data_IF_653614048386
#
_entry.id   IF_653614048386
#
_cell.length_a   1.000
_cell.length_b   1.000
_cell.length_c   1.000
_cell.angle_alpha   90.00
_cell.angle_beta   90.00
_cell.angle_gamma   90.00
#
_symmetry.space_group_name_H-M   'P 1'
#
loop_
_entity.id
_entity.type
_entity.pdbx_description
1 polymer ?
#
# COMPACT_ATOMS: atom_id res chain seq x y z
N UNK A 1 11.54 -17.69 18.59
CA UNK A 1 9.54 -17.86 19.06
C UNK A 1 9.43 -18.36 20.39
N UNK A 2 9.12 -17.10 21.19
CA UNK A 2 9.06 -17.62 23.41
C UNK A 2 7.50 -18.25 22.81
N UNK A 3 7.66 -19.76 22.94
CA UNK A 3 6.42 -20.15 23.36
C UNK A 3 6.37 -20.94 24.40
N UNK A 4 6.14 -19.55 25.79
CA UNK A 4 5.92 -20.44 27.19
C UNK A 4 4.98 -19.53 28.05
N UNK A 5 4.18 -20.25 28.72
CA UNK A 5 2.91 -19.30 29.88
C UNK A 5 3.62 -18.47 30.48
N UNK A 6 2.93 -17.56 30.90
CA UNK A 6 3.59 -16.39 31.35
C UNK A 6 3.25 -17.16 33.18
N UNK A 7 4.22 -16.95 34.04
CA UNK A 7 3.91 -17.04 35.03
C UNK A 7 2.92 -16.05 35.99
N UNK A 8 2.77 -16.39 37.07
CA UNK A 8 1.94 -15.57 37.50
C UNK A 8 1.95 -14.11 37.75
N UNK A 9 3.24 -14.11 38.17
CA UNK A 9 4.32 -12.63 38.75
C UNK A 9 4.17 -11.65 37.58
N UNK A 10 4.22 -12.69 36.24
CA UNK A 10 4.64 -11.55 35.40
C UNK A 10 3.00 -10.99 34.26
N UNK A 11 2.48 -12.25 35.12
CA UNK A 11 0.62 -11.55 34.79
C UNK A 11 0.44 -10.65 35.53
N UNK A 12 0.80 -10.59 36.71
CA UNK A 12 0.63 -9.31 37.68
C UNK A 12 0.58 -8.37 37.35
N UNK A 13 2.15 -8.11 36.75
CA UNK A 13 3.34 -7.44 36.64
C UNK A 13 2.33 -6.56 35.17
N UNK A 14 2.43 -7.27 33.97
CA UNK A 14 1.83 -6.90 33.12
C UNK A 14 0.21 -5.67 33.59
N UNK A 15 -0.76 -6.71 34.01
CA UNK A 15 -1.88 -5.86 34.50
C UNK A 15 -1.33 -4.71 35.91
N UNK A 16 -0.18 -4.81 36.18
CA UNK A 16 -0.16 -3.36 37.22
C UNK A 16 0.16 -2.08 36.15
N UNK A 17 0.78 -2.51 34.73
CA UNK A 17 1.33 -2.17 33.43
C UNK A 17 0.64 -1.43 32.85
N UNK A 18 -1.21 -1.60 33.31
CA UNK A 18 -2.06 -1.54 31.91
C UNK A 18 -2.56 -2.16 30.22
N UNK A 19 -1.22 -3.21 30.75
CA UNK A 19 -1.44 -4.20 29.50
C UNK A 19 -2.91 -5.00 29.63
N UNK A 20 -3.38 -4.91 28.54
CA UNK A 20 -4.64 -5.84 28.13
C UNK A 20 -5.87 -5.50 29.40
N UNK A 21 -5.77 -4.07 29.91
CA UNK A 21 -7.32 -3.45 30.98
C UNK A 21 -8.81 -4.05 29.46
N UNK A 22 -9.26 -4.26 30.61
CA UNK A 22 -10.63 -4.66 29.97
C UNK A 22 -11.36 -4.39 31.15
N UNK A 23 -12.60 -3.07 30.42
CA UNK A 23 -13.43 -2.76 30.88
C UNK A 23 -15.13 -2.79 30.47
N UNK A 24 -15.93 -3.02 31.22
CA UNK A 24 -17.68 -3.21 30.95
C UNK A 24 -18.56 -1.77 30.75
N UNK A 25 -18.64 -1.73 29.48
CA UNK A 25 -19.77 -0.53 29.04
C UNK A 25 -21.11 -1.50 29.29
N UNK A 26 -21.85 -0.52 30.07
CA UNK A 26 -23.35 -1.04 30.80
C UNK A 26 -23.95 0.28 30.18
N UNK A 27 -25.07 -0.23 29.28
CA UNK A 27 -26.10 0.92 28.31
C UNK A 27 -27.51 0.43 28.93
N UNK A 28 -27.98 1.56 29.62
CA UNK A 28 -29.13 1.33 29.86
C UNK A 28 -29.99 0.77 29.00
N UNK A 29 -31.28 0.30 29.39
CA UNK A 29 -32.66 0.03 28.30
C UNK A 29 -33.54 -0.38 28.91
N UNK A 30 -33.73 0.23 30.20
CA UNK A 30 -35.08 -0.10 30.95
C UNK A 30 -36.04 0.13 30.24
N UNK A 31 -36.25 1.53 30.36
CA UNK A 31 -37.31 2.41 29.73
C UNK A 31 -37.91 1.93 28.59
N UNK A 32 -36.71 1.66 27.63
CA UNK A 32 -37.37 1.34 26.36
C UNK A 32 -38.07 -0.25 26.13
N UNK A 33 -37.02 -1.49 26.74
CA UNK A 33 -37.90 -2.76 26.49
C UNK A 33 -38.62 -2.70 28.24
N UNK A 34 -39.37 -1.71 28.77
CA UNK A 34 -40.22 -1.58 30.14
C UNK A 34 -39.80 -2.80 30.97
N UNK A 35 -38.42 -3.03 31.40
CA UNK A 35 -38.05 -4.18 32.62
C UNK A 35 -37.04 -3.02 33.10
N UNK A 36 -37.56 -3.03 34.54
CA UNK A 36 -36.59 -2.21 35.23
C UNK A 36 -35.03 -2.97 35.33
N UNK A 37 -34.09 -1.97 35.72
CA UNK A 37 -32.66 -2.33 35.72
C UNK A 37 -31.95 -3.32 34.61
N UNK A 38 -32.36 -3.42 33.43
CA UNK A 38 -32.24 -3.79 32.34
C UNK A 38 -31.05 -3.15 31.53
N UNK A 39 -30.17 -3.76 31.61
CA UNK A 39 -28.64 -3.45 30.84
C UNK A 39 -28.09 -4.06 29.93
N UNK A 40 -27.81 -3.36 28.56
CA UNK A 40 -26.77 -3.91 27.51
C UNK A 40 -25.13 -3.91 28.17
N UNK A 41 -24.71 -5.01 28.19
CA UNK A 41 -23.22 -4.93 28.91
C UNK A 41 -22.22 -5.36 27.22
N UNK A 42 -21.35 -4.43 27.31
CA UNK A 42 -20.07 -5.12 26.02
C UNK A 42 -18.51 -4.83 27.10
N UNK A 43 -18.05 -6.43 26.53
CA UNK A 43 -16.68 -5.84 27.12
C UNK A 43 -16.08 -5.32 26.42
N UNK A 44 -15.20 -4.66 27.31
CA UNK A 44 -14.50 -3.31 25.88
C UNK A 44 -12.78 -3.24 26.48
N UNK A 45 -11.84 -3.10 25.49
CA UNK A 45 -10.59 -3.53 25.82
C UNK A 45 -9.76 -2.57 24.62
N UNK A 46 -8.59 -1.58 24.60
CA UNK A 46 -7.54 -0.97 24.07
C UNK A 46 -7.03 -2.20 23.31
N UNK A 47 -7.04 -1.94 22.21
CA UNK A 47 -7.02 -2.88 20.97
C UNK A 47 -5.45 -2.79 20.76
N UNK A 48 -5.12 -1.60 19.71
CA UNK A 48 -3.91 -0.62 19.98
C UNK A 48 -4.05 0.37 20.02
N UNK A 49 -3.06 1.52 19.75
CA UNK A 49 -2.97 3.21 19.83
C UNK A 49 -4.51 3.96 19.35
N UNK A 50 -5.36 3.46 18.48
CA UNK A 50 -6.10 3.70 17.52
C UNK A 50 -7.20 3.38 17.76
N UNK A 51 -7.85 2.34 18.86
CA UNK A 51 -8.84 1.60 18.47
C UNK A 51 -8.86 0.84 19.95
N UNK A 52 -10.90 0.33 20.03
CA UNK A 52 -11.15 -0.35 20.58
C UNK A 52 -11.41 -1.93 20.17
N UNK A 53 -11.26 -2.72 20.80
CA UNK A 53 -12.34 -3.99 20.80
C UNK A 53 -13.36 -4.22 21.70
N UNK A 54 -14.22 -4.22 20.93
CA UNK A 54 -15.81 -4.33 21.82
C UNK A 54 -16.60 -5.78 21.34
N UNK A 55 -16.26 -6.55 22.33
CA UNK A 55 -16.46 -8.04 22.35
C UNK A 55 -17.96 -8.75 23.43
N UNK A 56 -18.34 -9.57 22.52
CA UNK A 56 -19.65 -10.34 22.90
C UNK A 56 -20.87 -8.86 24.26
N UNK A 57 -21.48 -8.86 23.04
CA UNK A 57 -22.31 -8.24 23.79
C UNK A 57 -23.43 -8.88 24.50
N UNK A 58 -24.05 -8.83 25.72
CA UNK A 58 -24.92 -9.63 27.09
C UNK A 58 -26.30 -8.46 27.05
N UNK A 59 -27.20 -9.08 27.50
CA UNK A 59 -28.82 -8.49 27.92
C UNK A 59 -27.92 -8.92 29.37
N UNK A 60 -27.77 -8.18 30.22
CA UNK A 60 -28.32 -8.07 31.92
C UNK A 60 -29.21 -7.53 32.53
N UNK A 61 -29.46 -8.30 33.80
CA UNK A 61 -30.75 -7.36 34.87
C UNK A 61 -30.07 -7.48 36.05
N UNK A 62 -29.51 -6.25 36.46
CA UNK A 62 -28.77 -5.78 38.03
C UNK A 62 -29.92 -6.11 38.78
N UNK A 63 -30.92 -6.49 38.60
CA UNK A 63 -32.32 -6.37 39.98
C UNK A 63 -32.21 -7.85 40.41
N UNK A 64 -31.54 -9.04 39.48
CA UNK A 64 -31.39 -10.74 39.68
C UNK A 64 -32.94 -11.05 39.41
N UNK A 65 -33.74 -10.50 38.23
CA UNK A 65 -34.78 -11.08 37.36
C UNK A 65 -34.77 -12.04 36.48
N UNK A 66 -35.17 -13.02 36.33
CA UNK A 66 -35.23 -14.54 35.85
C UNK A 66 -36.26 -15.10 34.82
N UNK A 67 -37.23 -13.96 35.61
CA UNK A 67 -38.55 -13.57 34.46
C UNK A 67 -39.06 -12.03 34.52
N UNK A 68 -38.83 -12.17 32.83
CA UNK A 68 -39.02 -10.94 32.20
C UNK A 68 -39.78 -11.34 31.06
N UNK A 69 -40.31 -9.90 30.52
CA UNK A 69 -41.40 -10.06 29.44
C UNK A 69 -40.03 -10.22 27.79
N UNK A 70 -40.40 -11.09 27.15
CA UNK A 70 -39.75 -11.16 25.59
C UNK A 70 -39.54 -10.02 25.14
N UNK A 71 -38.46 -10.09 24.65
CA UNK A 71 -38.33 -8.56 24.06
C UNK A 71 -37.29 -8.86 22.38
N UNK A 72 -37.09 -8.55 21.01
CA UNK A 72 -36.32 -8.18 19.96
C UNK A 72 -35.01 -7.40 20.13
N UNK A 73 -33.90 -7.86 19.78
CA UNK A 73 -33.27 -6.61 19.08
C UNK A 73 -32.65 -6.95 18.39
N UNK A 74 -32.48 -6.23 17.21
CA UNK A 74 -32.22 -5.97 15.77
C UNK A 74 -31.25 -5.19 15.45
N UNK A 75 -30.20 -4.92 14.43
CA UNK A 75 -29.83 -4.03 14.31
C UNK A 75 -28.86 -3.36 14.61
N UNK A 76 -28.27 -3.90 15.84
CA UNK A 76 -27.08 -3.31 17.37
C UNK A 76 -26.15 -2.28 16.34
N UNK A 77 -25.76 -0.88 16.44
CA UNK A 77 -24.48 -0.71 15.92
C UNK A 77 -23.92 0.31 17.35
N UNK A 78 -22.56 0.61 16.91
CA UNK A 78 -21.97 0.99 18.13
C UNK A 78 -21.68 2.84 17.59
N UNK A 79 -22.02 3.47 18.28
CA UNK A 79 -21.65 4.73 17.69
C UNK A 79 -20.70 5.68 18.85
N UNK A 80 -19.76 6.58 18.71
CA UNK A 80 -18.99 7.53 19.16
C UNK A 80 -18.88 8.67 19.11
N UNK A 81 -18.94 9.63 20.25
CA UNK A 81 -18.84 11.40 19.94
C UNK A 81 -20.20 11.71 19.27
N UNK A 82 -20.90 10.97 19.33
CA UNK A 82 -22.19 11.38 18.75
C UNK A 82 -22.56 11.43 17.00
N UNK A 83 -21.58 10.46 16.94
CA UNK A 83 -22.23 9.99 15.37
C UNK A 83 -21.90 8.06 14.84
N UNK A 84 -22.59 7.53 14.71
CA UNK A 84 -22.45 6.02 14.42
C UNK A 84 -21.19 5.49 13.76
N UNK A 85 -20.24 4.89 14.18
CA UNK A 85 -19.24 4.03 13.50
C UNK A 85 -19.46 3.43 12.03
N UNK A 86 -18.63 4.42 11.49
CA UNK A 86 -18.44 3.75 9.65
C UNK A 86 -18.08 2.52 9.12
N UNK A 87 -17.17 1.85 10.43
CA UNK A 87 -16.47 0.48 9.91
C UNK A 87 -16.40 -0.35 11.45
N UNK A 88 -16.50 -1.58 11.22
CA UNK A 88 -16.52 -2.20 12.72
C UNK A 88 -17.95 -2.43 12.95
N UNK A 89 -19.01 -2.76 12.39
CA UNK A 89 -20.43 -2.99 12.75
C UNK A 89 -20.47 -4.27 13.33
N UNK A 90 -20.08 -5.42 13.53
CA UNK A 90 -20.07 -7.00 13.20
C UNK A 90 -21.72 -6.72 13.80
N UNK A 91 -21.95 -5.75 15.06
CA UNK A 91 -23.26 -6.17 15.44
C UNK A 91 -24.24 -5.85 14.20
N UNK A 92 -23.98 -5.28 13.72
CA UNK A 92 -25.07 -5.13 12.72
C UNK A 92 -26.25 -6.23 12.23
N UNK A 93 -25.39 -7.22 12.40
CA UNK A 93 -26.23 -8.32 11.77
C UNK A 93 -26.97 -9.26 13.13
N UNK A 94 -27.18 -8.24 14.35
CA UNK A 94 -27.39 -9.06 15.27
C UNK A 94 -29.22 -9.37 14.84
N UNK A 95 -29.65 -10.37 14.82
CA UNK A 95 -31.25 -10.46 15.44
C UNK A 95 -31.71 -11.79 16.31
N UNK A 96 -31.87 -11.28 17.41
CA UNK A 96 -32.30 -12.07 18.48
C UNK A 96 -33.28 -11.72 19.25
N UNK A 97 -33.69 -12.34 20.26
CA UNK A 97 -34.72 -12.29 20.97
C UNK A 97 -34.27 -12.92 22.47
N UNK A 98 -34.64 -11.86 23.30
CA UNK A 98 -34.11 -11.85 24.83
C UNK A 98 -35.19 -12.35 25.21
N UNK A 99 -34.96 -13.76 26.29
CA UNK A 99 -36.20 -14.26 26.49
C UNK A 99 -35.74 -15.05 27.96
N UNK A 100 -36.70 -15.35 28.85
CA UNK A 100 -36.87 -15.88 29.88
C UNK A 100 -35.53 -17.06 29.84
N UNK A 101 -36.44 -17.73 29.16
CA UNK A 101 -35.78 -19.21 28.53
C UNK A 101 -33.89 -19.53 28.65
N UNK A 102 -33.81 -18.19 27.75
CA UNK A 102 -32.37 -18.19 27.56
C UNK A 102 -31.41 -17.27 28.46
N UNK A 103 -31.61 -17.02 29.40
CA UNK A 103 -31.43 -16.19 31.03
C UNK A 103 -30.66 -17.24 31.59
N UNK A 104 -29.15 -17.07 31.83
CA UNK A 104 -28.12 -18.09 32.21
C UNK A 104 -27.61 -17.37 33.92
N UNK A 105 -27.03 -17.35 34.38
CA UNK A 105 -26.21 -17.29 35.27
C UNK A 105 -24.66 -17.78 35.53
N UNK A 106 -24.16 -16.48 34.66
CA UNK A 106 -22.34 -16.46 34.54
C UNK A 106 -21.98 -15.99 36.12
N UNK A 107 -21.01 -17.15 36.87
CA UNK A 107 -20.56 -16.99 38.15
C UNK A 107 -19.31 -15.15 38.25
N UNK A 108 -19.10 -14.69 36.74
CA UNK A 108 -18.31 -13.80 36.61
C UNK A 108 -19.30 -12.91 37.21
N UNK A 109 -20.54 -12.53 37.02
CA UNK A 109 -21.63 -11.37 37.23
C UNK A 109 -22.27 -11.80 38.38
N UNK A 110 -22.63 -12.70 38.51
CA UNK A 110 -24.05 -13.23 39.48
C UNK A 110 -25.10 -12.59 39.35
N UNK A 111 -25.28 -12.22 37.78
CA UNK A 111 -27.02 -12.04 38.01
C UNK A 111 -27.27 -12.67 36.76
N UNK A 112 -28.79 -12.64 35.77
CA UNK A 112 -29.42 -13.44 34.97
C UNK A 112 -28.83 -12.40 33.55
N UNK A 113 -27.68 -13.44 32.62
CA UNK A 113 -27.73 -13.17 31.64
C UNK A 113 -27.95 -13.64 30.43
N UNK A 114 -27.51 -12.93 29.12
CA UNK A 114 -28.16 -13.96 27.75
C UNK A 114 -27.20 -13.00 27.09
N UNK A 115 -26.31 -13.74 26.66
CA UNK A 115 -24.88 -13.23 25.48
C UNK A 115 -26.00 -13.27 24.13
N UNK A 116 -25.77 -12.38 23.49
CA UNK A 116 -26.33 -11.41 22.04
C UNK A 116 -25.62 -12.18 21.08
N UNK A 117 -24.05 -12.08 20.86
CA UNK A 117 -23.41 -12.68 20.00
C UNK A 117 -21.63 -12.83 20.72
N UNK A 118 -21.63 -13.87 20.29
CA UNK A 118 -20.01 -14.33 20.07
C UNK A 118 -19.07 -13.52 19.29
N UNK A 119 -19.55 -12.58 18.26
CA UNK A 119 -18.65 -11.24 17.53
C UNK A 119 -18.01 -10.89 18.54
N UNK A 120 -16.64 -10.38 18.37
CA UNK A 120 -16.33 -9.26 18.77
C UNK A 120 -15.81 -7.91 17.30
N UNK A 121 -15.78 -7.03 17.77
CA UNK A 121 -16.09 -5.51 16.56
C UNK A 121 -14.72 -4.43 17.07
N UNK A 122 -14.27 -3.92 15.80
CA UNK A 122 -13.18 -3.18 16.24
C UNK A 122 -13.66 -1.76 15.99
N UNK A 123 -13.72 -1.27 16.66
CA UNK A 123 -14.15 0.64 16.60
C UNK A 123 -12.83 1.26 16.74
N UNK A 124 -12.45 2.48 15.85
CA UNK A 124 -11.56 3.23 15.99
C UNK A 124 -12.03 4.25 16.86
N UNK A 125 -10.46 4.79 17.72
CA UNK A 125 -10.63 5.61 18.91
C UNK A 125 -10.49 7.05 17.69
N UNK A 126 -10.60 7.98 19.29
CA UNK A 126 -11.22 9.05 18.18
C UNK A 126 -10.77 10.17 19.61
N UNK A 127 -10.92 10.48 20.47
CA UNK A 127 -10.33 11.11 21.55
C UNK A 127 -9.64 10.57 22.52
N UNK A 128 -9.61 9.41 22.66
CA UNK A 128 -8.79 8.30 23.18
C UNK A 128 -9.81 7.94 24.42
N UNK A 129 -9.28 6.84 25.74
CA UNK A 129 -10.34 6.28 26.79
C UNK A 129 -10.63 7.28 27.89
N UNK A 130 -10.45 8.09 27.88
CA UNK A 130 -10.62 9.53 28.78
C UNK A 130 -11.46 10.24 28.02
N UNK A 131 -11.64 10.51 26.83
CA UNK A 131 -12.51 11.62 26.11
C UNK A 131 -14.02 10.87 24.56
N UNK A 132 -13.47 9.62 24.83
CA UNK A 132 -14.46 9.00 24.36
C UNK A 132 -15.57 8.12 24.79
N UNK A 133 -16.74 9.03 24.22
CA UNK A 133 -17.92 8.17 24.50
C UNK A 133 -19.03 7.49 23.81
N UNK A 134 -19.36 6.92 23.89
CA UNK A 134 -19.50 5.59 23.02
C UNK A 134 -21.17 5.31 23.34
N UNK A 135 -22.31 5.08 22.13
CA UNK A 135 -23.74 5.00 22.17
C UNK A 135 -23.68 4.30 21.58
N UNK A 136 -25.35 3.53 21.77
CA UNK A 136 -26.09 2.50 20.91
C UNK A 136 -26.96 2.85 20.43
N UNK A 137 -26.82 2.29 19.17
CA UNK A 137 -28.50 2.54 18.16
C UNK A 137 -28.78 0.99 17.41
N UNK A 138 -30.01 0.92 17.28
CA UNK A 138 -30.89 -0.30 17.02
C UNK A 138 -31.84 -0.11 16.23
N UNK A 139 -32.21 -1.16 14.85
CA UNK A 139 -32.99 -0.89 14.05
C UNK A 139 -34.30 -1.18 14.80
N UNK A 140 -34.35 -2.28 15.95
CA UNK A 140 -35.38 -2.46 16.32
C UNK A 140 -34.16 -3.07 18.02
N UNK A 141 -35.41 -2.64 19.02
CA UNK A 141 -34.84 -2.61 20.60
C UNK A 141 -36.48 -2.56 21.03
N UNK A 142 -37.12 -3.78 21.63
CA UNK A 142 -38.59 -4.31 22.26
C UNK A 142 -39.41 -3.73 20.93
N UNK A 143 -40.53 -2.98 21.62
CA UNK A 143 -41.47 -2.58 20.54
C UNK A 143 -41.01 -1.26 19.69
N UNK A 144 -39.64 -0.23 19.81
CA UNK A 144 -38.70 0.78 19.02
C UNK A 144 -38.23 0.17 17.84
N UNK A 145 -38.72 0.84 16.71
CA UNK A 145 -37.78 0.70 15.26
C UNK A 145 -37.39 1.83 14.74
N UNK A 146 -36.44 1.75 14.23
CA UNK A 146 -35.26 2.72 13.93
C UNK A 146 -35.42 2.14 12.36
N UNK A 147 -36.06 2.87 11.66
CA UNK A 147 -36.33 2.50 10.31
C UNK A 147 -34.31 2.91 9.71
N UNK A 148 -33.46 2.16 9.46
CA UNK A 148 -32.08 2.58 8.82
C UNK A 148 -33.00 2.23 7.10
N UNK A 149 -32.40 3.05 6.01
CA UNK A 149 -32.56 2.77 4.87
C UNK A 149 -30.59 2.35 4.68
N UNK A 150 -30.52 1.39 4.68
CA UNK A 150 -28.99 0.81 3.61
C UNK A 150 -29.30 1.01 2.37
N UNK A 151 -28.69 1.62 1.76
CA UNK A 151 -28.70 1.86 0.45
C UNK A 151 -28.58 0.67 -0.31
N UNK A 152 -29.44 -0.10 -0.10
CA UNK A 152 -29.37 -1.57 -0.81
C UNK A 152 -29.87 -1.15 -2.71
N UNK A 153 -28.26 -0.94 -2.99
CA UNK A 153 -28.90 -0.33 -4.56
C UNK A 153 -28.45 -2.21 -5.14
N UNK A 154 -29.27 -2.91 -4.84
CA UNK A 154 -29.40 -3.94 -6.56
C UNK A 154 -30.74 -4.03 -7.10
N UNK A 155 -30.48 -3.95 -8.27
CA UNK A 155 -29.33 -3.89 -9.25
C UNK A 155 -28.29 -2.84 -8.99
N UNK A 156 -26.97 -2.96 -9.19
CA UNK A 156 -26.19 -1.98 -9.00
C UNK A 156 -26.55 -0.25 -9.85
N UNK A 157 -27.23 -0.72 -10.65
CA UNK A 157 -27.20 0.65 -11.68
C UNK A 157 -28.43 2.01 -10.90
N UNK A 158 -29.22 1.67 -10.02
CA UNK A 158 -29.97 2.73 -9.49
C UNK A 158 -29.19 3.27 -8.01
N UNK A 159 -27.93 2.92 -8.17
CA UNK A 159 -27.54 3.66 -6.67
C UNK A 159 -27.45 5.27 -7.46
N UNK A 160 -27.35 6.32 -6.29
CA UNK A 160 -27.31 7.81 -6.74
C UNK A 160 -25.53 7.80 -6.89
N UNK A 161 -24.99 7.79 -7.57
CA UNK A 161 -23.56 8.12 -8.11
C UNK A 161 -23.16 9.30 -7.16
N UNK A 162 -23.22 9.92 -6.00
CA UNK A 162 -22.12 10.20 -5.48
C UNK A 162 -20.94 9.51 -5.32
N UNK A 163 -20.19 8.92 -6.95
CA UNK A 163 -19.25 9.63 -7.36
C UNK A 163 -19.03 10.83 -7.17
N UNK A 164 -18.34 11.45 -6.54
CA UNK A 164 -17.37 12.79 -6.61
C UNK A 164 -16.78 12.23 -7.17
N UNK A 165 -16.75 13.32 -8.68
CA UNK A 165 -15.51 12.67 -9.61
C UNK A 165 -14.24 13.02 -8.71
N UNK A 166 -13.65 11.85 -8.60
CA UNK A 166 -12.02 12.40 -7.97
C UNK A 166 -11.69 13.22 -8.57
N UNK A 167 -10.96 14.12 -8.72
CA UNK A 167 -9.72 14.59 -9.62
C UNK A 167 -9.33 13.61 -10.48
N UNK A 168 -9.53 13.37 -11.95
CA UNK A 168 -8.88 12.58 -12.78
C UNK A 168 -6.93 12.13 -12.11
N UNK A 169 -7.50 11.01 -11.79
CA UNK A 169 -5.67 10.30 -11.70
C UNK A 169 -5.45 9.69 -12.97
N UNK A 170 -3.93 9.74 -13.09
CA UNK A 170 -3.29 9.67 -14.52
C UNK A 170 -3.55 7.99 -14.27
N UNK A 171 -3.74 8.09 -15.41
CA UNK A 171 -4.05 6.52 -15.96
C UNK A 171 -2.39 5.86 -16.08
N UNK A 172 -1.54 6.70 -15.83
CA UNK A 172 0.12 6.35 -16.44
C UNK A 172 0.54 6.53 -14.91
N UNK A 173 1.25 6.05 -14.15
CA UNK A 173 2.29 6.14 -13.73
C UNK A 173 3.44 6.53 -14.01
N UNK A 174 4.67 6.71 -12.55
CA UNK A 174 5.99 6.55 -13.06
C UNK A 174 6.33 5.46 -11.68
N UNK A 175 7.36 4.93 -12.55
CA UNK A 175 8.33 3.83 -11.47
C UNK A 175 8.90 4.44 -10.28
N UNK A 176 8.88 4.02 -9.02
CA UNK A 176 9.86 4.15 -8.36
C UNK A 176 11.40 4.28 -8.07
N UNK A 177 12.13 5.12 -7.43
CA UNK A 177 13.54 5.15 -8.20
C UNK A 177 14.40 3.35 -7.31
N UNK A 178 13.47 2.87 -6.62
CA UNK A 178 13.90 1.44 -6.41
C UNK A 178 13.48 0.50 -7.19
N UNK A 179 12.74 0.53 -8.12
CA UNK A 179 11.77 -0.08 -9.64
C UNK A 179 13.14 0.27 -10.46
N UNK A 180 13.25 1.44 -10.51
CA UNK A 180 14.34 1.88 -11.59
C UNK A 180 15.46 1.57 -11.71
N UNK A 181 16.28 1.60 -10.20
CA UNK A 181 17.31 0.97 -9.67
C UNK A 181 17.55 -0.97 -9.79
N UNK A 182 16.38 -1.22 -9.56
CA UNK A 182 16.32 -2.73 -9.75
C UNK A 182 16.13 -3.27 -11.42
N UNK A 183 15.67 -2.44 -12.34
CA UNK A 183 15.20 -2.71 -13.47
C UNK A 183 16.54 -2.16 -14.52
N UNK A 184 17.30 -1.07 -13.95
CA UNK A 184 18.40 -0.96 -14.39
C UNK A 184 19.43 -2.14 -13.94
N UNK A 185 19.99 -2.26 -12.85
CA UNK A 185 20.47 -3.34 -12.08
C UNK A 185 20.06 -4.88 -13.34
N UNK A 186 18.90 -5.35 -13.88
CA UNK A 186 18.45 -6.49 -14.63
C UNK A 186 18.68 -6.63 -15.92
N UNK A 187 18.25 -5.31 -16.60
CA UNK A 187 18.87 -4.54 -17.89
C UNK A 187 20.77 -5.07 -18.36
N UNK A 188 20.96 -4.09 -17.31
CA UNK A 188 22.81 -4.64 -17.59
C UNK A 188 23.72 -5.20 -16.73
N UNK A 189 22.53 -6.09 -16.04
CA UNK A 189 23.75 -7.12 -15.43
C UNK A 189 24.59 -6.76 -14.44
N UNK A 190 24.44 -5.54 -13.89
CA UNK A 190 25.40 -4.38 -13.34
C UNK A 190 24.36 -5.17 -11.54
N UNK A 191 25.57 -5.55 -10.57
CA UNK A 191 24.70 -5.08 -9.50
C UNK A 191 24.81 -3.98 -8.89
N UNK A 192 23.48 -4.01 -8.10
CA UNK A 192 22.96 -2.91 -7.62
C UNK A 192 24.13 -2.35 -6.03
N UNK A 193 24.70 -3.47 -5.64
CA UNK A 193 25.95 -3.29 -4.70
C UNK A 193 27.18 -3.15 -4.80
N UNK A 194 27.29 -2.68 -6.60
CA UNK A 194 28.65 -1.65 -6.86
C UNK A 194 28.28 -0.51 -6.23
N UNK A 195 29.62 -0.67 -6.11
CA UNK A 195 29.95 0.82 -5.12
C UNK A 195 29.50 2.53 -5.69
N UNK A 196 30.10 2.65 -7.22
CA UNK A 196 29.45 3.96 -7.81
C UNK A 196 28.12 3.80 -7.76
N UNK A 197 27.43 2.51 -8.03
CA UNK A 197 26.05 2.79 -8.29
C UNK A 197 25.45 2.80 -6.84
N UNK A 198 25.92 2.19 -5.79
CA UNK A 198 25.45 2.59 -4.61
C UNK A 198 25.54 3.89 -4.10
N UNK A 199 26.77 4.42 -4.37
CA UNK A 199 26.64 6.35 -3.54
C UNK A 199 26.00 6.59 -4.06
N UNK A 200 25.75 6.74 -5.76
CA UNK A 200 24.91 7.47 -6.58
C UNK A 200 23.66 7.45 -6.16
N UNK A 201 22.94 6.15 -5.85
CA UNK A 201 21.63 5.56 -5.74
C UNK A 201 21.22 6.16 -3.90
N UNK A 202 22.27 6.18 -3.22
CA UNK A 202 21.84 7.16 -1.66
C UNK A 202 21.61 8.62 -1.86
N UNK A 203 22.49 8.78 -2.45
CA UNK A 203 22.67 10.56 -2.63
C UNK A 203 21.19 10.76 -3.50
N UNK A 204 20.78 10.11 -4.75
CA UNK A 204 19.39 10.74 -5.82
C UNK A 204 18.21 10.01 -4.49
N UNK A 205 18.11 9.29 -3.59
CA UNK A 205 17.25 8.24 -3.18
C UNK A 205 16.89 9.60 -2.05
N UNK A 206 17.35 10.74 -1.68
CA UNK A 206 16.61 11.80 -1.11
C UNK A 206 15.97 12.54 -1.71
N UNK A 207 15.92 12.84 -2.82
CA UNK A 207 14.75 13.46 -3.67
C UNK A 207 13.67 13.15 -4.68
N UNK A 208 13.08 11.73 -3.58
CA UNK A 208 12.20 10.66 -4.22
C UNK A 208 10.51 11.25 -3.55
N UNK A 209 9.74 11.51 -4.96
CA UNK A 209 8.31 11.35 -4.44
C UNK A 209 7.95 9.84 -3.76
N UNK A 210 6.82 9.88 -2.52
CA UNK A 210 7.17 8.32 -2.03
C UNK A 210 6.03 7.73 -2.19
N UNK A 211 5.46 8.25 -3.72
CA UNK A 211 4.76 7.98 -4.69
C UNK A 211 4.48 7.98 -6.25
N UNK A 212 3.97 6.80 -7.11
CA UNK A 212 4.46 6.40 -8.10
C UNK A 212 3.49 7.73 -9.35
N UNK A 213 2.94 8.65 -9.02
CA UNK A 213 1.65 9.72 -9.64
C UNK A 213 2.81 10.81 -10.71
N UNK A 214 2.43 10.62 -11.63
CA UNK A 214 3.24 11.49 -12.78
C UNK A 214 3.21 12.70 -12.24
N UNK A 215 2.29 13.64 -11.45
CA UNK A 215 2.11 15.08 -10.87
C UNK A 215 3.26 15.33 -10.30
N UNK A 216 3.77 13.83 -9.41
CA UNK A 216 5.05 14.13 -8.46
C UNK A 216 6.96 13.95 -9.15
N UNK A 217 6.86 14.31 -10.51
CA UNK A 217 7.68 14.28 -11.45
C UNK A 217 8.32 15.51 -11.63
N UNK A 218 9.21 15.88 -10.72
CA UNK A 218 10.33 16.96 -11.26
C UNK A 218 11.30 16.62 -11.76
N UNK A 219 11.56 18.09 -12.88
CA UNK A 219 12.97 17.88 -13.60
C UNK A 219 14.18 17.58 -12.97
N UNK A 220 14.75 17.76 -11.59
CA UNK A 220 15.50 17.63 -10.63
C UNK A 220 15.23 15.66 -10.91
N UNK A 221 14.11 15.12 -10.76
CA UNK A 221 14.22 13.48 -10.55
C UNK A 221 14.97 13.07 -12.30
N UNK A 222 14.16 13.93 -13.37
CA UNK A 222 14.90 12.97 -14.78
C UNK A 222 16.79 13.29 -14.83
N UNK A 223 16.93 14.53 -14.10
CA UNK A 223 18.25 14.52 -13.96
C UNK A 223 19.11 13.76 -13.40
N UNK A 224 18.46 12.89 -11.63
CA UNK A 224 18.94 11.94 -10.75
C UNK A 224 18.93 10.59 -11.43
N UNK A 225 17.85 10.24 -12.04
CA UNK A 225 17.34 9.36 -13.16
C UNK A 225 18.89 9.08 -14.40
N UNK A 226 19.16 10.22 -15.00
CA UNK A 226 19.93 9.93 -16.14
C UNK A 226 21.75 9.70 -15.38
N UNK A 227 21.59 10.26 -14.04
CA UNK A 227 22.50 9.95 -13.57
C UNK A 227 23.31 8.70 -13.07
N UNK A 228 22.08 7.91 -12.13
CA UNK A 228 21.96 6.44 -12.14
C UNK A 228 22.01 5.55 -13.82
N UNK A 229 20.98 6.27 -14.42
CA UNK A 229 21.26 5.43 -15.92
C UNK A 229 23.14 5.14 -16.40
N UNK A 230 24.04 6.35 -16.25
CA UNK A 230 25.14 6.89 -16.48
C UNK A 230 25.99 6.24 -15.61
N UNK A 231 25.88 5.70 -14.35
CA UNK A 231 26.52 5.01 -13.37
C UNK A 231 26.48 3.16 -14.06
N UNK A 232 25.46 2.80 -14.12
CA UNK A 232 24.83 1.44 -14.08
C UNK A 232 25.57 1.48 -16.26
N UNK A 233 25.38 1.86 -17.14
CA UNK A 233 26.22 2.12 -18.23
C UNK A 233 28.03 2.18 -18.28
N UNK A 234 28.00 3.01 -17.44
CA UNK A 234 29.69 3.03 -17.14
C UNK A 234 30.55 1.96 -16.65
N UNK A 235 29.66 1.22 -15.71
CA UNK A 235 30.11 0.03 -15.29
C UNK A 235 29.64 -1.08 -16.02
N UNK A 236 28.52 -1.07 -16.84
CA UNK A 236 28.53 -2.49 -17.93
C UNK A 236 29.66 -1.82 -18.55
N UNK A 237 29.72 -0.90 -19.20
CA UNK A 237 31.34 -0.98 -20.74
C UNK A 237 32.35 -0.98 -20.76
N UNK A 238 32.60 -0.59 -18.66
CA UNK A 238 33.91 -0.94 -18.35
C UNK A 238 34.21 -2.39 -18.01
N UNK A 239 33.22 -2.99 -17.59
CA UNK A 239 33.35 -4.41 -17.58
C UNK A 239 33.96 -5.58 -19.12
N UNK A 240 34.67 -5.96 -19.18
CA UNK A 240 35.23 -6.27 -20.10
C UNK A 240 34.30 -7.74 -20.70
N UNK A 241 33.31 -8.44 -20.09
CA UNK A 241 32.62 -9.41 -20.13
C UNK A 241 31.49 -9.34 -20.34
N UNK A 242 30.57 -7.88 -19.28
CA UNK A 242 29.13 -7.57 -19.39
C UNK A 242 29.21 -6.91 -20.98
N UNK A 243 30.48 -6.03 -21.02
CA UNK A 243 30.09 -5.18 -22.45
C UNK A 243 30.62 -6.45 -23.82
N UNK A 244 31.01 -7.90 -23.80
CA UNK A 244 30.97 -8.40 -24.76
C UNK A 244 29.56 -9.12 -25.16
N UNK A 245 29.41 -9.31 -23.77
CA UNK A 245 28.22 -10.34 -23.55
C UNK A 245 26.55 -9.14 -24.52
N UNK A 246 26.74 -7.72 -23.73
CA UNK A 246 25.80 -6.76 -24.41
C UNK A 246 26.08 -6.66 -25.40
N UNK A 247 26.99 -5.91 -26.11
CA UNK A 247 27.15 -5.69 -27.25
C UNK A 247 28.29 -6.42 -28.33
N UNK A 248 27.92 -7.48 -29.22
CA UNK A 248 28.31 -8.82 -29.27
C UNK A 248 28.62 -8.29 -30.62
N UNK A 249 30.31 -8.57 -31.46
CA UNK A 249 30.81 -8.24 -32.56
C UNK A 249 31.42 -6.77 -32.48
N UNK A 250 31.02 -5.79 -31.34
CA UNK A 250 31.27 -4.68 -31.49
C UNK A 250 33.22 -4.34 -30.86
N UNK A 251 33.67 -3.64 -31.69
CA UNK A 251 34.79 -3.31 -31.58
C UNK A 251 35.23 -2.20 -30.51
N UNK A 252 35.41 -2.40 -29.40
CA UNK A 252 35.89 -1.94 -28.16
C UNK A 252 36.98 -0.65 -28.44
N UNK A 253 38.24 -1.93 -28.96
CA UNK A 253 39.48 -1.50 -29.15
C UNK A 253 39.54 -0.09 -30.85
N UNK A 254 38.74 -0.58 -31.50
CA UNK A 254 39.34 0.30 -32.36
C UNK A 254 38.60 1.61 -32.16
N UNK A 255 39.54 2.95 -32.80
CA UNK A 255 40.06 3.97 -32.58
C UNK A 255 37.78 4.77 -33.05
N UNK A 256 37.68 5.66 -32.80
CA UNK A 256 36.05 5.95 -32.65
C UNK A 256 35.93 6.11 -34.81
N UNK A 257 36.50 6.80 -35.43
CA UNK A 257 36.61 6.68 -36.55
C UNK A 257 36.62 5.17 -37.34
N UNK A 258 37.13 4.47 -36.99
CA UNK A 258 36.98 2.99 -37.36
C UNK A 258 35.63 2.24 -36.86
N UNK A 259 34.98 2.63 -35.48
CA UNK A 259 34.40 1.52 -34.80
C UNK A 259 32.85 2.41 -35.30
N UNK A 260 32.77 3.61 -35.65
CA UNK A 260 31.37 3.89 -35.91
C UNK A 260 31.49 3.98 -37.56
N UNK A 261 32.18 4.11 -38.31
CA UNK A 261 31.62 3.85 -39.91
C UNK A 261 30.65 3.22 -40.45
N UNK A 262 30.46 3.98 -41.61
CA UNK A 262 29.19 3.72 -42.16
C UNK A 262 29.00 3.19 -43.25
N UNK A 263 29.84 1.77 -43.29
CA UNK A 263 30.68 0.92 -44.38
C UNK A 263 30.14 -0.62 -44.02
N UNK A 264 29.56 -1.30 -45.04
CA UNK A 264 28.17 -1.53 -45.52
C UNK A 264 27.25 -2.68 -44.23
N UNK A 265 28.13 -3.03 -43.83
CA UNK A 265 27.29 -3.46 -42.32
C UNK A 265 27.64 -2.55 -41.05
N UNK A 266 26.10 -1.51 -41.08
CA UNK A 266 26.35 -0.32 -39.77
C UNK A 266 26.39 -0.88 -38.76
N UNK A 267 27.77 -0.31 -38.21
CA UNK A 267 28.67 -0.83 -36.79
C UNK A 267 27.69 0.19 -35.50
N UNK A 268 26.82 1.16 -36.27
CA UNK A 268 25.97 1.59 -35.05
C UNK A 268 25.15 0.85 -34.56
N UNK A 269 24.55 -0.65 -35.46
CA UNK A 269 23.66 -1.12 -35.41
C UNK A 269 23.94 -2.24 -34.37
N UNK A 270 25.15 -2.35 -34.03
CA UNK A 270 25.59 -3.51 -32.99
C UNK A 270 25.70 -2.71 -31.91
N UNK A 271 25.46 -1.12 -31.55
CA UNK A 271 24.94 -1.10 -30.35
C UNK A 271 23.34 -0.76 -30.63
N UNK A 272 22.87 -0.04 -31.11
CA UNK A 272 21.30 0.46 -31.37
C UNK A 272 20.74 -0.87 -31.11
N UNK A 273 21.06 -1.82 -32.42
CA UNK A 273 20.41 -3.35 -31.88
C UNK A 273 19.57 -3.59 -30.14
N UNK A 274 21.14 -4.46 -29.67
CA UNK A 274 21.03 -4.53 -28.14
C UNK A 274 20.50 -3.39 -27.03
N UNK A 275 20.65 -2.37 -27.48
CA UNK A 275 19.79 -1.40 -26.68
C UNK A 275 18.62 -1.25 -26.83
N UNK A 276 17.94 -1.30 -28.32
CA UNK A 276 16.54 -1.37 -28.37
C UNK A 276 15.49 -2.46 -27.95
N UNK A 277 16.62 -3.42 -28.52
CA UNK A 277 15.69 -5.00 -28.12
C UNK A 277 15.82 -5.56 -26.56
N UNK A 278 16.95 -5.16 -25.86
CA UNK A 278 17.12 -5.31 -24.34
C UNK A 278 16.24 -4.66 -23.38
N UNK A 279 16.39 -3.02 -24.19
CA UNK A 279 15.82 -2.26 -22.96
C UNK A 279 14.86 -1.29 -23.57
N UNK A 280 14.52 -1.38 -24.71
CA UNK A 280 13.00 -0.81 -25.02
C UNK A 280 11.80 -1.62 -25.27
N UNK A 281 12.27 -2.99 -25.46
CA UNK A 281 11.51 -4.07 -25.94
C UNK A 281 11.12 -4.08 -27.00
N UNK A 282 9.83 -5.06 -27.76
CA UNK A 282 9.59 -5.48 -28.79
C UNK A 282 8.02 -6.12 -28.37
N UNK A 283 7.31 -6.08 -29.09
CA UNK A 283 5.85 -6.34 -29.41
C UNK A 283 4.85 -5.76 -28.21
N UNK A 284 4.95 -4.48 -27.26
CA UNK A 284 4.24 -3.64 -26.98
C UNK A 284 3.30 -2.96 -27.65
N UNK A 285 2.33 -3.05 -27.22
CA UNK A 285 1.28 -1.82 -27.36
C UNK A 285 1.26 -0.73 -27.58
N UNK A 286 1.68 -0.36 -26.63
CA UNK A 286 2.31 1.01 -26.37
C UNK A 286 4.05 1.15 -26.12
N UNK A 287 5.06 1.60 -27.20
CA UNK A 287 6.03 1.74 -26.89
C UNK A 287 6.46 3.14 -27.94
N UNK A 288 7.81 3.90 -27.37
CA UNK A 288 8.62 4.47 -28.83
C UNK A 288 8.74 3.57 -29.86
N UNK A 289 8.89 4.55 -31.40
CA UNK A 289 8.83 3.76 -32.35
C UNK A 289 10.41 3.56 -32.72
N UNK A 290 10.63 2.14 -32.52
CA UNK A 290 12.12 1.81 -32.76
C UNK A 290 12.95 2.59 -34.17
N UNK A 291 12.32 2.87 -34.90
CA UNK A 291 12.88 3.50 -35.98
C UNK A 291 13.41 5.24 -35.55
N UNK A 292 12.21 5.89 -34.88
CA UNK A 292 12.86 6.85 -34.25
C UNK A 292 13.37 6.90 -33.31
N UNK A 293 13.56 6.03 -32.19
CA UNK A 293 14.76 5.66 -30.76
C UNK A 293 16.51 5.82 -31.69
N UNK A 294 16.40 4.51 -32.80
CA UNK A 294 17.52 4.42 -33.49
C UNK A 294 18.25 5.72 -34.48
N UNK A 295 17.13 6.10 -35.31
CA UNK A 295 17.52 7.80 -35.65
C UNK A 295 18.13 8.88 -34.66
N UNK A 296 17.53 8.91 -33.55
CA UNK A 296 18.22 9.92 -32.38
C UNK A 296 19.68 9.20 -31.53
N UNK A 297 19.44 7.76 -31.81
CA UNK A 297 20.90 7.39 -31.02
C UNK A 297 21.94 7.45 -32.10
N UNK A 298 21.59 7.08 -33.44
CA UNK A 298 22.60 7.70 -34.29
C UNK A 298 23.00 9.33 -34.88
N UNK A 299 22.07 10.21 -34.26
CA UNK A 299 22.09 11.76 -34.55
C UNK A 299 23.02 12.01 -33.26
N UNK A 300 22.99 11.46 -31.90
CA UNK A 300 23.49 11.02 -30.33
C UNK A 300 25.46 10.87 -30.74
N UNK A 301 25.69 9.52 -31.82
CA UNK A 301 26.18 8.57 -32.01
C UNK A 301 27.00 9.87 -32.67
N UNK A 302 26.62 10.48 -33.50
CA UNK A 302 27.42 11.40 -34.76
C UNK A 302 27.83 12.42 -34.28
N UNK A 303 27.22 12.91 -32.84
CA UNK A 303 27.73 14.70 -32.32
C UNK A 303 28.97 13.81 -31.72
N UNK A 304 28.72 12.57 -31.12
CA UNK A 304 30.05 12.83 -30.00
C UNK A 304 31.10 12.27 -30.78
N UNK A 305 30.80 11.66 -31.82
CA UNK A 305 31.96 11.04 -32.62
C UNK A 305 32.78 11.85 -33.57
N UNK A 306 32.30 13.00 -33.75
CA UNK A 306 33.21 14.72 -34.38
C UNK A 306 33.68 15.08 -33.41
N UNK A 307 34.84 14.85 -33.30
CA UNK A 307 36.38 15.28 -32.24
C UNK A 307 37.41 16.26 -32.94
N UNK A 308 37.09 17.12 -34.06
CA UNK A 308 37.73 18.09 -34.10
C UNK A 308 39.00 17.69 -34.34
N UNK A 309 39.95 18.05 -34.07
CA UNK A 309 41.13 18.07 -34.33
C UNK A 309 42.14 16.53 -33.59
N UNK A 310 40.81 15.70 -33.04
CA UNK A 310 41.21 14.08 -32.77
C UNK A 310 40.76 13.80 -31.28
N UNK A 311 39.77 12.62 -31.23
CA UNK A 311 39.63 11.82 -30.17
C UNK A 311 40.11 11.59 -29.40
N UNK A 312 39.69 11.46 -28.06
CA UNK A 312 40.49 10.84 -26.90
C UNK A 312 40.61 9.34 -27.36
N UNK A 313 41.72 8.70 -26.57
CA UNK A 313 41.88 6.99 -26.81
C UNK A 313 40.44 6.06 -26.35
N UNK A 314 39.87 6.75 -25.48
CA UNK A 314 38.63 6.15 -24.36
C UNK A 314 37.50 6.35 -25.08
N UNK A 315 37.31 7.58 -26.17
CA UNK A 315 36.02 8.07 -26.59
C UNK A 315 35.37 7.22 -27.32
N UNK A 316 35.37 6.04 -27.79
CA UNK A 316 34.43 5.05 -28.17
C UNK A 316 33.79 4.33 -27.34
N UNK A 317 34.46 4.05 -25.75
CA UNK A 317 33.46 3.52 -25.00
C UNK A 317 32.87 4.61 -24.15
N UNK A 318 33.30 5.96 -24.05
CA UNK A 318 32.33 7.37 -24.14
C UNK A 318 31.07 7.39 -25.08
N UNK A 319 31.54 6.91 -26.22
CA UNK A 319 30.35 7.05 -26.80
C UNK A 319 29.06 6.08 -26.73
N UNK A 320 29.67 4.99 -26.49
CA UNK A 320 28.67 3.04 -26.27
C UNK A 320 27.94 4.00 -24.63
N UNK A 321 28.86 4.55 -23.63
CA UNK A 321 28.34 4.79 -22.51
C UNK A 321 27.33 5.73 -22.25
N UNK A 322 27.26 6.70 -23.29
CA UNK A 322 26.27 7.77 -23.62
C UNK A 322 25.09 7.26 -24.64
N UNK A 323 25.34 6.54 -25.52
CA UNK A 323 24.45 5.60 -26.18
C UNK A 323 22.99 4.70 -25.15
N UNK A 324 24.05 3.82 -23.96
CA UNK A 324 23.43 3.50 -23.49
C UNK A 324 23.02 4.20 -22.40
N UNK A 325 22.94 5.11 -21.55
CA UNK A 325 22.28 5.72 -20.84
C UNK A 325 20.83 6.52 -21.42
N UNK A 326 21.23 6.96 -22.53
CA UNK A 326 20.24 7.52 -23.14
C UNK A 326 18.98 6.69 -23.23
N UNK A 327 19.21 5.19 -23.53
CA UNK A 327 17.78 4.83 -23.85
C UNK A 327 17.57 4.17 -22.36
N UNK A 328 18.70 3.70 -21.31
CA UNK A 328 18.63 3.65 -20.34
C UNK A 328 17.77 4.37 -19.04
N UNK A 329 17.92 5.91 -19.47
CA UNK A 329 17.09 6.96 -18.52
C UNK A 329 16.10 7.38 -19.60
N UNK A 330 15.34 6.74 -20.46
CA UNK A 330 14.25 6.82 -21.18
C UNK A 330 13.45 6.80 -20.30
N UNK A 331 12.09 7.49 -21.06
CA UNK A 331 10.78 7.12 -20.43
C UNK A 331 10.34 5.81 -20.83
N UNK A 332 10.67 4.61 -22.03
CA UNK A 332 10.06 3.88 -21.99
C UNK A 332 10.66 2.55 -21.12
N UNK A 333 11.47 3.23 -19.94
CA UNK A 333 11.95 2.56 -18.73
C UNK A 333 11.35 2.83 -17.10
N UNK A 334 10.91 4.36 -17.07
CA UNK A 334 10.37 4.89 -16.44
C UNK A 334 8.70 5.10 -15.75
N UNK A 335 8.18 4.73 -17.36
CA UNK A 335 6.74 5.44 -17.16
C UNK A 335 6.33 3.72 -17.24
N UNK A 336 4.94 3.45 -16.08
CA UNK A 336 4.24 2.23 -16.27
C UNK A 336 2.44 2.42 -16.42
#
# INVERSE_FOLDING_TARGET
>A
IYNHALPQSQITQNYQAGVGEKFFLLFNISTIVNIAASYLMVEVSQFDNYSYLFNQPMYINLNNDTTITDFSIKGMRIGMNGQEAVVGQAFRNLDTTVTSSQLTSDPRFAVPIQQLSSLGTVIPADKGPTGDEFFLTFERLGDQTHVVVEMDCIPLTDCPSTTTDLDPTADIGIRTFEEIDATMATLTGVSRTNTGIKETYETIKQQLPTVEKIDGFLSSQQVAISQLAIEYCSALVEDATLRGSFFPGFDFSAPVTAAFSTSPTDKKALITGPLLSKMVGSNLTVNPDAAAVETELDSLMDRLTSCGSGCAADRTKSVVKAACAAVLGSAALLIQ
#
